data_IF_057921552151
#
_entry.id   IF_057921552151
#
_cell.length_a   1.000
_cell.length_b   1.000
_cell.length_c   1.000
_cell.angle_alpha   90.00
_cell.angle_beta   90.00
_cell.angle_gamma   90.00
#
_symmetry.space_group_name_H-M   'P 1'
#
loop_
_entity.id
_entity.type
_entity.pdbx_description
1 polymer ?
#
# COMPACT_ATOMS: atom_id res chain seq x y z
N UNK A 1 -57.42 -49.52 33.62
CA UNK A 1 -58.13 -49.04 34.62
C UNK A 1 -57.51 -47.64 35.33
N UNK A 2 -58.37 -46.80 36.06
CA UNK A 2 -58.23 -45.53 36.60
C UNK A 2 -57.41 -44.55 36.06
N UNK A 3 -58.09 -43.38 36.04
CA UNK A 3 -57.86 -41.84 35.28
C UNK A 3 -57.08 -41.45 36.78
N UNK A 4 -56.09 -40.13 36.37
CA UNK A 4 -55.93 -39.82 37.29
C UNK A 4 -55.58 -38.29 36.99
N UNK A 5 -56.89 -37.30 37.04
CA UNK A 5 -56.74 -35.46 36.45
C UNK A 5 -56.33 -34.84 37.59
N UNK A 6 -55.32 -34.11 36.87
CA UNK A 6 -55.01 -33.05 38.27
C UNK A 6 -55.11 -31.69 37.39
N UNK A 7 -56.07 -31.01 38.02
CA UNK A 7 -56.29 -29.75 37.30
C UNK A 7 -55.28 -28.76 37.90
N UNK A 8 -54.22 -28.10 36.99
CA UNK A 8 -53.03 -27.43 37.21
C UNK A 8 -53.87 -26.27 37.12
N UNK A 9 -54.02 -25.13 38.30
CA UNK A 9 -54.57 -24.05 38.17
C UNK A 9 -53.45 -22.54 37.81
N UNK A 10 -53.73 -22.13 36.60
CA UNK A 10 -53.42 -20.90 36.29
C UNK A 10 -53.36 -20.00 37.20
N UNK A 11 -51.72 -19.17 37.75
CA UNK A 11 -51.66 -18.06 38.45
C UNK A 11 -50.74 -17.04 37.58
N UNK A 12 -51.49 -16.16 36.93
CA UNK A 12 -51.39 -15.04 35.99
C UNK A 12 -50.19 -14.17 37.13
N UNK A 13 -49.18 -14.36 36.95
CA UNK A 13 -48.41 -13.11 37.64
C UNK A 13 -47.94 -11.95 36.20
N UNK A 14 -48.31 -11.05 36.52
CA UNK A 14 -47.96 -9.90 35.62
C UNK A 14 -46.28 -9.42 35.96
N UNK A 15 -45.55 -9.93 35.34
CA UNK A 15 -44.24 -9.23 35.41
C UNK A 15 -44.49 -8.36 34.23
N UNK A 16 -44.40 -6.87 35.13
CA UNK A 16 -44.20 -5.36 34.38
C UNK A 16 -42.73 -5.45 34.04
N UNK A 17 -42.53 -5.87 32.80
CA UNK A 17 -40.90 -5.48 32.72
C UNK A 17 -40.75 -3.77 32.10
N UNK A 18 -40.13 -3.15 33.04
CA UNK A 18 -39.93 -1.47 32.96
C UNK A 18 -38.76 -1.54 31.85
N UNK A 19 -38.79 -1.37 30.67
CA UNK A 19 -38.04 -0.73 29.23
C UNK A 19 -37.11 0.09 30.20
N UNK A 20 -35.83 -0.53 30.87
CA UNK A 20 -34.75 0.67 30.44
C UNK A 20 -34.01 0.14 29.44
N UNK A 21 -33.71 0.98 28.28
CA UNK A 21 -33.61 0.59 27.19
C UNK A 21 -33.10 1.68 25.57
N UNK A 22 -33.39 3.07 25.91
CA UNK A 22 -33.45 3.93 24.88
C UNK A 22 -32.24 4.84 25.09
N UNK A 23 -31.44 4.64 26.19
CA UNK A 23 -30.21 5.95 26.14
C UNK A 23 -29.05 5.12 25.82
N UNK A 24 -29.04 4.04 25.61
CA UNK A 24 -27.50 3.50 24.96
C UNK A 24 -27.53 3.32 23.74
N UNK A 25 -28.76 3.28 23.14
CA UNK A 25 -28.84 3.19 21.30
C UNK A 25 -28.57 4.24 20.90
N UNK A 26 -29.36 5.57 21.65
CA UNK A 26 -29.08 6.58 20.91
C UNK A 26 -27.50 7.28 20.57
N UNK A 27 -26.72 6.97 21.80
CA UNK A 27 -25.30 7.47 21.96
C UNK A 27 -24.83 6.83 21.06
N UNK A 28 -24.89 5.19 20.62
CA UNK A 28 -24.26 4.81 20.12
C UNK A 28 -24.30 4.94 18.46
N UNK A 29 -25.77 5.35 18.20
CA UNK A 29 -25.89 6.06 16.97
C UNK A 29 -25.22 7.27 16.59
N UNK A 30 -25.43 8.18 17.45
CA UNK A 30 -24.42 9.72 17.45
C UNK A 30 -23.01 9.12 17.40
N UNK A 31 -23.13 8.60 18.12
CA UNK A 31 -21.04 8.66 18.29
C UNK A 31 -20.79 8.05 16.61
N UNK A 32 -21.47 6.71 16.04
CA UNK A 32 -21.51 6.51 14.85
C UNK A 32 -21.28 7.35 13.58
N UNK A 33 -22.67 8.07 13.88
CA UNK A 33 -22.78 9.53 12.93
C UNK A 33 -21.62 10.51 13.12
N UNK A 34 -20.81 10.73 14.01
CA UNK A 34 -19.97 11.89 14.31
C UNK A 34 -18.74 10.92 13.73
N UNK A 35 -18.62 9.86 13.93
CA UNK A 35 -17.57 9.38 13.19
C UNK A 35 -17.30 8.68 11.57
N UNK A 36 -18.97 8.53 11.43
CA UNK A 36 -18.94 8.45 9.81
C UNK A 36 -18.40 9.84 9.10
N UNK A 37 -19.17 10.80 9.50
CA UNK A 37 -19.00 12.52 9.20
C UNK A 37 -17.87 12.69 9.18
N UNK A 38 -17.01 12.30 10.22
CA UNK A 38 -15.53 12.86 10.46
C UNK A 38 -14.71 12.08 9.44
N UNK A 39 -14.75 10.25 9.14
CA UNK A 39 -13.97 10.01 7.66
C UNK A 39 -14.65 10.78 6.73
N UNK A 40 -15.80 10.82 6.41
CA UNK A 40 -16.26 12.01 5.31
C UNK A 40 -15.53 12.86 5.04
N UNK A 41 -15.10 13.84 6.17
CA UNK A 41 -14.32 14.85 5.47
C UNK A 41 -13.02 14.63 5.93
N UNK A 42 -12.31 13.51 5.85
CA UNK A 42 -10.91 13.26 5.49
C UNK A 42 -10.50 13.22 4.66
N UNK A 43 -9.07 13.59 4.57
CA UNK A 43 -8.14 13.05 3.50
C UNK A 43 -7.81 11.79 3.42
N UNK A 44 -8.57 10.86 2.42
CA UNK A 44 -8.45 9.39 2.06
C UNK A 44 -7.34 9.22 1.23
N UNK A 45 -6.69 7.98 2.40
CA UNK A 45 -4.95 7.67 0.94
C UNK A 45 -4.95 6.31 0.91
N UNK A 46 -5.23 5.54 -0.40
CA UNK A 46 -4.99 4.29 -0.44
C UNK A 46 -3.48 3.84 -0.60
N UNK A 47 -2.97 2.53 0.26
CA UNK A 47 -1.51 2.37 0.23
C UNK A 47 -2.00 0.81 0.53
N UNK A 48 -0.38 0.33 -0.05
CA UNK A 48 -0.18 -0.82 0.26
C UNK A 48 0.94 -1.52 1.36
N UNK A 49 0.91 -2.70 1.84
CA UNK A 49 1.94 -2.65 3.33
C UNK A 49 3.58 -2.36 2.76
N UNK A 50 4.03 -1.61 2.66
CA UNK A 50 5.49 -1.17 2.35
C UNK A 50 6.06 -0.38 3.28
N UNK A 51 7.35 -0.33 2.96
CA UNK A 51 8.43 0.69 3.79
C UNK A 51 7.74 2.07 3.48
N UNK A 52 7.43 2.11 1.91
CA UNK A 52 7.29 3.27 0.93
C UNK A 52 5.97 4.44 2.18
N UNK A 53 5.08 3.51 2.42
CA UNK A 53 4.24 4.16 3.54
C UNK A 53 4.14 4.51 4.67
N UNK A 54 5.68 3.94 5.53
CA UNK A 54 6.17 4.06 6.93
C UNK A 54 5.87 5.71 7.72
N UNK A 55 6.19 6.78 6.40
CA UNK A 55 6.10 8.03 7.08
C UNK A 55 4.25 8.64 7.44
N UNK A 56 3.51 7.86 6.67
CA UNK A 56 2.24 8.12 6.75
C UNK A 56 1.77 7.10 8.39
N UNK A 57 2.30 6.35 8.18
CA UNK A 57 1.89 4.99 8.95
C UNK A 57 2.70 5.93 10.48
N UNK A 58 3.60 6.61 10.38
CA UNK A 58 4.24 6.96 11.60
C UNK A 58 3.84 8.36 12.36
N UNK A 59 3.45 9.10 11.34
CA UNK A 59 2.53 10.01 11.50
C UNK A 59 1.26 9.85 12.01
N UNK A 60 0.55 8.92 11.64
CA UNK A 60 -0.95 8.65 12.51
C UNK A 60 -0.51 8.20 13.40
N UNK A 61 0.66 7.34 14.34
CA UNK A 61 1.04 6.73 15.35
C UNK A 61 1.29 7.73 16.46
N UNK A 62 2.19 8.69 16.15
CA UNK A 62 2.63 10.08 16.72
C UNK A 62 1.59 10.68 16.63
N UNK A 63 0.53 10.60 16.11
CA UNK A 63 -0.77 11.73 16.31
C UNK A 63 -0.45 12.71 15.71
N UNK A 64 0.67 12.93 14.83
CA UNK A 64 1.01 14.33 13.79
C UNK A 64 0.14 14.58 13.19
N UNK A 65 -0.84 13.90 13.03
CA UNK A 65 -2.20 14.22 11.63
C UNK A 65 -3.20 15.07 13.04
N UNK A 66 -3.15 14.61 14.14
CA UNK A 66 -4.26 15.26 15.21
C UNK A 66 -3.57 16.63 15.71
N UNK A 67 -2.50 16.45 16.22
CA UNK A 67 -2.02 17.74 16.43
C UNK A 67 -1.76 18.74 15.53
N UNK A 68 -1.78 18.43 14.10
CA UNK A 68 -1.89 19.64 12.53
C UNK A 68 -3.61 19.61 12.48
N UNK A 69 -4.26 19.09 13.08
CA UNK A 69 -5.81 19.43 12.98
C UNK A 69 -6.10 18.89 11.81
N UNK A 70 -5.10 18.11 11.06
CA UNK A 70 -5.72 17.23 9.83
C UNK A 70 -6.38 15.96 9.86
N UNK A 71 -7.61 15.80 9.47
CA UNK A 71 -8.33 14.38 9.69
C UNK A 71 -7.60 13.67 8.29
N UNK A 72 -7.16 12.52 8.29
CA UNK A 72 -6.40 11.58 7.31
C UNK A 72 -7.18 9.89 7.56
N UNK A 73 -7.69 9.28 6.82
CA UNK A 73 -7.65 8.07 6.66
C UNK A 73 -6.88 7.29 6.10
N UNK A 74 -6.36 6.72 6.19
CA UNK A 74 -5.29 5.39 5.35
C UNK A 74 -5.99 4.20 5.25
N UNK A 75 -6.33 3.77 3.78
CA UNK A 75 -6.67 2.18 3.21
C UNK A 75 -6.01 1.95 2.89
N UNK A 76 -5.31 0.62 3.56
CA UNK A 76 -4.53 -0.96 3.39
C UNK A 76 -4.86 -1.77 2.31
N UNK A 77 -4.72 -2.09 1.48
CA UNK A 77 -4.86 -3.29 0.63
C UNK A 77 -3.93 -3.72 0.44
N UNK A 78 -3.79 -5.08 -0.37
CA UNK A 78 -2.80 -5.94 -0.32
C UNK A 78 -2.23 -6.10 -2.06
N UNK A 79 -3.01 -5.77 -2.62
CA UNK A 79 -3.05 -5.65 -4.21
C UNK A 79 -3.18 -4.33 -4.36
N UNK A 80 -2.00 -3.63 -4.92
CA UNK A 80 -1.92 -2.71 -6.24
C UNK A 80 -3.43 -2.29 -7.02
N UNK A 81 -3.55 -3.18 -7.54
CA UNK A 81 -5.05 -2.70 -8.12
C UNK A 81 -6.15 -2.49 -7.40
N UNK A 82 -6.24 -2.95 -6.36
CA UNK A 82 -7.54 -2.04 -4.90
C UNK A 82 -7.03 -0.92 -4.47
N UNK A 83 -5.57 -0.47 -4.25
CA UNK A 83 -5.60 0.93 -4.68
C UNK A 83 -6.62 2.04 -5.80
N UNK A 84 -6.01 1.06 -6.73
CA UNK A 84 -6.51 1.53 -8.34
C UNK A 84 -7.85 1.86 -8.23
N UNK A 85 -8.74 0.65 -7.84
CA UNK A 85 -9.87 0.24 -8.17
C UNK A 85 -10.46 1.90 -6.86
N UNK A 86 -9.98 1.77 -5.41
CA UNK A 86 -10.26 2.71 -4.78
C UNK A 86 -10.43 4.35 -5.13
N UNK A 87 -8.71 4.77 -5.49
CA UNK A 87 -9.08 5.90 -6.15
C UNK A 87 -9.84 6.21 -7.10
N UNK A 88 -9.77 5.65 -8.62
CA UNK A 88 -10.74 5.54 -9.38
C UNK A 88 -12.27 5.86 -9.32
N UNK A 89 -12.55 4.47 -8.50
CA UNK A 89 -14.14 4.86 -7.52
C UNK A 89 -14.34 5.62 -7.10
N UNK A 90 -13.58 6.91 -6.36
CA UNK A 90 -13.88 8.02 -5.34
C UNK A 90 -13.39 7.24 -4.26
N UNK A 91 -13.28 6.23 -3.60
CA UNK A 91 -12.97 6.16 -2.29
C UNK A 91 -12.11 6.60 -1.54
N UNK A 92 -10.90 6.44 -2.41
CA UNK A 92 -9.83 7.67 -2.45
C UNK A 92 -9.86 8.63 -3.00
N UNK A 93 -8.97 9.65 -2.03
CA UNK A 93 -8.74 11.09 -2.62
C UNK A 93 -7.50 10.99 -3.21
N UNK A 94 -6.37 10.26 -2.42
CA UNK A 94 -4.93 10.03 -3.16
C UNK A 94 -4.54 8.16 -2.51
N UNK A 95 -3.63 8.13 -3.77
CA UNK A 95 -2.67 6.97 -3.32
C UNK A 95 -1.54 7.00 -3.18
N UNK A 96 -0.83 6.01 -2.67
CA UNK A 96 0.63 5.86 -2.75
C UNK A 96 0.76 4.61 -4.01
N UNK A 97 1.62 5.18 -5.23
CA UNK A 97 1.73 4.42 -6.50
C UNK A 97 3.19 4.76 -7.27
N UNK A 98 3.12 4.36 -8.53
CA UNK A 98 4.56 4.67 -9.29
C UNK A 98 4.17 5.64 -10.30
N UNK A 99 5.39 6.26 -10.94
CA UNK A 99 4.39 7.37 -12.19
C UNK A 99 3.98 6.92 -13.82
N UNK A 100 4.73 5.08 -13.72
CA UNK A 100 4.15 4.52 -14.85
C UNK A 100 2.63 4.07 -14.88
N UNK A 101 2.18 3.83 -13.49
CA UNK A 101 0.46 3.58 -13.33
C UNK A 101 -0.23 5.92 -13.27
N UNK A 102 0.69 6.46 -12.54
CA UNK A 102 0.03 7.54 -13.13
C UNK A 102 0.02 7.94 -14.16
N UNK A 103 1.01 7.77 -15.38
CA UNK A 103 1.10 8.07 -17.05
C UNK A 103 -0.31 6.98 -17.45
N UNK A 104 -0.46 5.73 -17.24
CA UNK A 104 -1.09 5.17 -17.42
C UNK A 104 -2.78 5.36 -17.32
N UNK A 105 -2.99 5.79 -15.97
CA UNK A 105 -4.18 6.49 -15.40
C UNK A 105 -4.71 7.53 -16.25
N UNK A 106 -3.86 8.48 -16.51
CA UNK A 106 -3.67 10.20 -17.29
C UNK A 106 -4.37 9.95 -18.89
N UNK A 107 -3.77 8.52 -19.18
CA UNK A 107 -4.44 7.87 -20.29
C UNK A 107 -5.81 7.49 -20.77
N UNK A 108 -5.86 6.95 -19.66
CA UNK A 108 -7.04 6.52 -19.57
C UNK A 108 -8.30 8.07 -19.00
N UNK A 109 -7.81 8.78 -19.44
CA UNK A 109 -8.70 10.17 -18.78
C UNK A 109 -8.82 10.28 -17.32
N UNK A 110 -8.39 9.64 -16.32
CA UNK A 110 -8.35 9.88 -14.89
C UNK A 110 -7.88 11.22 -14.69
N UNK A 111 -8.65 11.68 -13.56
CA UNK A 111 -7.89 13.13 -13.37
C UNK A 111 -6.46 12.63 -11.42
N UNK A 112 -5.73 12.60 -12.20
CA UNK A 112 -4.51 12.22 -11.40
C UNK A 112 -3.23 13.56 -11.66
N UNK A 113 -2.65 13.70 -10.62
CA UNK A 113 -1.73 14.68 -10.00
C UNK A 113 -0.50 13.84 -8.95
N UNK A 114 0.74 13.94 -9.46
CA UNK A 114 1.44 13.19 -7.90
C UNK A 114 1.52 14.55 -7.85
N UNK A 115 1.79 14.49 -6.01
CA UNK A 115 2.67 15.28 -4.77
C UNK A 115 4.21 15.62 -4.66
N UNK A 116 4.50 13.97 -4.37
CA UNK A 116 5.87 14.09 -4.28
C UNK A 116 6.20 12.78 -4.47
N UNK A 117 7.82 12.34 -4.82
CA UNK A 117 8.13 11.34 -5.13
C UNK A 117 8.26 10.31 -3.54
N UNK A 118 7.78 8.82 -3.59
CA UNK A 118 8.46 7.99 -2.57
C UNK A 118 9.54 7.38 -2.43
N UNK A 119 10.45 6.76 -1.39
CA UNK A 119 11.55 6.29 -1.33
C UNK A 119 11.24 4.84 -1.88
N UNK A 120 10.45 4.64 -2.50
CA UNK A 120 10.27 3.06 -2.78
C UNK A 120 11.38 2.77 -3.80
N UNK A 121 11.75 1.86 -3.85
CA UNK A 121 12.25 0.91 -4.40
C UNK A 121 12.06 -0.32 -4.91
N UNK A 122 12.27 -1.32 -5.89
CA UNK A 122 12.28 -2.54 -6.39
C UNK A 122 13.15 -2.96 -6.69
N UNK A 123 13.08 -4.83 -6.27
CA UNK A 123 14.05 -5.69 -6.20
C UNK A 123 13.60 -6.98 -7.44
N UNK A 124 14.37 -7.18 -8.14
CA UNK A 124 13.94 -8.60 -9.15
C UNK A 124 14.79 -9.75 -8.31
N UNK A 125 14.07 -10.33 -7.71
CA UNK A 125 14.45 -11.53 -7.14
C UNK A 125 13.88 -12.98 -7.68
N UNK A 126 15.08 -13.65 -8.07
CA UNK A 126 15.14 -14.46 -8.34
C UNK A 126 15.20 -16.05 -7.30
N UNK A 127 14.53 -16.96 -7.54
CA UNK A 127 14.08 -18.17 -7.05
C UNK A 127 15.53 -18.74 -6.64
N UNK A 128 15.87 -19.10 -5.81
CA UNK A 128 17.06 -20.21 -5.19
C UNK A 128 17.09 -21.21 -6.26
N UNK A 129 15.97 -22.17 -6.31
CA UNK A 129 16.30 -22.99 -7.34
C UNK A 129 16.23 -23.01 -8.89
N UNK A 130 15.69 -21.75 -9.22
CA UNK A 130 16.16 -21.35 -10.59
C UNK A 130 17.16 -21.37 -11.13
N UNK A 131 17.97 -21.28 -9.89
CA UNK A 131 19.95 -21.59 -10.04
C UNK A 131 19.90 -19.89 -11.30
N UNK A 132 19.25 -18.57 -11.10
CA UNK A 132 19.47 -17.53 -12.04
C UNK A 132 20.00 -16.59 -11.43
N UNK A 133 21.27 -16.00 -12.11
CA UNK A 133 21.76 -14.58 -11.15
C UNK A 133 22.59 -13.55 -12.60
N UNK A 134 21.82 -13.50 -13.26
CA UNK A 134 21.88 -12.65 -14.50
C UNK A 134 20.42 -13.32 -15.69
N UNK A 135 20.71 -11.54 -16.41
CA UNK A 135 19.06 -11.47 -16.96
C UNK A 135 19.26 -12.02 -18.49
N UNK A 136 20.14 -13.03 -18.66
CA UNK A 136 20.55 -13.77 -19.90
C UNK A 136 19.98 -14.95 -19.61
N UNK A 137 20.17 -15.65 -18.37
CA UNK A 137 19.38 -16.42 -18.49
C UNK A 137 17.59 -17.05 -18.13
N UNK A 138 16.94 -15.90 -18.40
CA UNK A 138 15.61 -16.00 -18.26
C UNK A 138 15.03 -16.51 -19.87
N UNK A 139 15.34 -16.99 -20.22
CA UNK A 139 14.72 -17.74 -21.52
C UNK A 139 14.00 -18.91 -20.77
N UNK A 140 12.43 -18.79 -21.49
CA UNK A 140 11.42 -19.88 -20.88
C UNK A 140 10.82 -19.36 -19.60
N UNK A 141 11.49 -18.63 -18.79
CA UNK A 141 11.62 -18.29 -17.48
C UNK A 141 9.91 -17.23 -17.33
N UNK A 142 9.25 -17.24 -15.92
CA UNK A 142 8.38 -16.67 -15.80
C UNK A 142 8.92 -15.38 -14.47
N UNK A 143 8.53 -14.39 -14.35
CA UNK A 143 8.42 -13.68 -13.68
C UNK A 143 7.19 -12.76 -13.15
N UNK A 144 6.93 -12.27 -12.19
CA UNK A 144 5.65 -11.90 -11.57
C UNK A 144 5.61 -10.62 -11.20
N UNK A 145 4.64 -10.09 -11.66
CA UNK A 145 4.36 -8.34 -11.58
C UNK A 145 3.16 -8.03 -11.56
N UNK A 146 3.44 -7.15 -11.95
CA UNK A 146 1.77 -6.19 -11.92
C UNK A 146 1.76 -5.20 -13.00
N UNK A 147 0.84 -5.73 -13.38
CA UNK A 147 1.14 -4.69 -15.37
C UNK A 147 0.70 -3.10 -15.42
N UNK A 148 0.84 -2.22 -16.37
CA UNK A 148 1.38 -0.94 -16.09
C UNK A 148 1.75 0.04 -14.99
N UNK A 149 2.53 -0.73 -14.61
CA UNK A 149 3.60 0.35 -13.14
C UNK A 149 4.71 0.00 -13.64
N UNK A 150 5.50 0.32 -12.44
CA UNK A 150 6.90 0.63 -12.40
C UNK A 150 7.96 -0.70 -12.29
N UNK A 151 6.79 -1.91 -12.01
CA UNK A 151 7.25 -3.41 -12.40
C UNK A 151 7.69 -3.83 -13.92
N UNK A 152 6.50 -3.35 -14.66
CA UNK A 152 6.47 -3.90 -16.10
C UNK A 152 7.25 -2.80 -16.84
N UNK A 153 7.40 -1.55 -16.43
CA UNK A 153 8.78 -0.73 -16.81
C UNK A 153 9.77 -0.87 -16.51
N UNK A 154 10.58 -1.43 -15.63
CA UNK A 154 11.60 -1.97 -14.72
C UNK A 154 12.07 -3.39 -15.77
N UNK A 155 10.84 -4.27 -15.88
CA UNK A 155 11.28 -5.40 -16.56
C UNK A 155 11.24 -5.07 -18.07
N UNK A 156 10.61 -4.13 -18.62
CA UNK A 156 10.91 -4.19 -19.93
C UNK A 156 12.24 -3.31 -20.30
N UNK A 157 12.09 -2.70 -19.96
CA UNK A 157 13.76 -1.39 -19.82
C UNK A 157 15.05 -2.80 -19.39
N UNK A 158 14.96 -3.49 -18.36
CA UNK A 158 16.04 -4.41 -17.81
C UNK A 158 16.14 -5.84 -19.00
N UNK A 159 15.44 -6.16 -19.74
CA UNK A 159 15.35 -6.93 -21.08
C UNK A 159 15.24 -6.35 -22.54
N UNK A 160 15.41 -5.17 -22.28
CA UNK A 160 15.44 -4.32 -23.46
C UNK A 160 16.44 -4.64 -24.94
N UNK A 161 17.87 -4.91 -24.21
CA UNK A 161 19.05 -5.11 -24.56
C UNK A 161 19.57 -6.52 -24.37
N UNK A 162 19.13 -8.01 -24.05
CA UNK A 162 19.44 -8.53 -23.43
C UNK A 162 18.86 -9.67 -24.55
N UNK A 163 19.27 -10.86 -25.15
CA UNK A 163 19.41 -11.45 -26.32
C UNK A 163 18.80 -12.69 -25.85
N UNK A 164 17.65 -12.93 -25.80
CA UNK A 164 17.24 -14.40 -25.11
C UNK A 164 17.59 -15.64 -26.47
N UNK A 165 17.70 -16.40 -25.91
CA UNK A 165 17.29 -17.77 -27.07
C UNK A 165 15.74 -18.14 -27.12
N UNK A 166 15.14 -17.87 -25.78
CA UNK A 166 13.11 -17.74 -26.25
C UNK A 166 13.02 -16.48 -25.68
N UNK A 167 11.56 -16.46 -25.27
CA UNK A 167 10.62 -15.17 -24.74
C UNK A 167 11.15 -15.43 -23.36
N UNK A 168 10.65 -14.61 -22.01
CA UNK A 168 10.08 -15.23 -20.57
C UNK A 168 8.85 -14.34 -20.78
N UNK A 169 8.26 -15.23 -19.83
CA UNK A 169 6.62 -15.13 -19.35
C UNK A 169 6.49 -13.79 -18.53
N UNK A 170 5.99 -12.72 -18.57
CA UNK A 170 5.22 -11.90 -17.76
C UNK A 170 3.87 -12.51 -17.20
N UNK A 171 3.52 -12.61 -15.86
CA UNK A 171 2.75 -13.41 -14.88
C UNK A 171 2.46 -12.40 -14.26
N UNK A 172 0.89 -12.12 -14.34
CA UNK A 172 0.16 -10.84 -13.84
C UNK A 172 -0.38 -11.10 -12.10
N UNK A 173 0.61 -11.03 -11.47
CA UNK A 173 -0.05 -10.84 -9.52
C UNK A 173 0.02 -9.70 -8.88
N UNK A 174 -1.00 -9.26 -8.56
CA UNK A 174 -1.54 -7.88 -8.04
C UNK A 174 -1.04 -7.93 -6.95
N UNK A 175 -1.75 -8.96 -5.66
CA UNK A 175 -1.51 -9.24 -4.38
C UNK A 175 -0.02 -9.12 -4.08
N UNK A 176 0.85 -8.41 -3.16
CA UNK A 176 2.26 -8.62 -2.65
C UNK A 176 2.53 -9.67 -2.04
N UNK A 177 1.61 -10.50 -1.38
CA UNK A 177 2.12 -11.80 -0.41
C UNK A 177 1.86 -13.11 -1.19
N UNK A 178 0.68 -12.69 -1.85
CA UNK A 178 0.68 -13.91 -3.17
C UNK A 178 2.28 -13.81 -4.23
N UNK A 179 2.43 -12.96 -4.31
CA UNK A 179 4.14 -12.93 -5.40
C UNK A 179 4.61 -13.03 -4.48
N UNK A 180 5.19 -12.56 -2.86
CA UNK A 180 5.91 -13.01 -2.39
C UNK A 180 6.53 -15.06 -2.10
N UNK A 181 4.92 -15.65 -1.87
CA UNK A 181 4.77 -16.83 -1.40
C UNK A 181 4.61 -17.40 -2.42
N UNK A 182 4.36 -17.25 -3.68
CA UNK A 182 4.92 -17.94 -5.19
C UNK A 182 6.32 -18.18 -5.40
N UNK A 183 7.01 -17.16 -4.90
CA UNK A 183 8.34 -16.98 -5.11
C UNK A 183 9.03 -18.12 -4.03
N UNK A 184 8.88 -18.06 -2.56
CA UNK A 184 8.79 -18.62 -1.79
C UNK A 184 8.71 -20.26 -2.50
N UNK A 185 7.24 -20.98 -2.17
CA UNK A 185 7.18 -21.81 -2.81
C UNK A 185 7.72 -22.49 -3.80
N UNK A 186 8.14 -22.06 -4.65
CA UNK A 186 9.13 -22.22 -6.27
C UNK A 186 8.15 -22.18 -6.81
N UNK A 187 6.73 -21.36 -7.18
CA UNK A 187 6.01 -21.12 -8.42
C UNK A 187 6.04 -20.21 -8.95
N UNK A 188 7.14 -19.92 -8.47
CA UNK A 188 7.67 -18.65 -9.54
C UNK A 188 9.31 -18.72 -9.66
N UNK A 189 9.68 -18.40 -11.12
CA UNK A 189 11.05 -18.10 -11.22
C UNK A 189 11.94 -16.71 -10.53
N UNK A 190 10.82 -15.93 -11.23
CA UNK A 190 11.42 -14.64 -10.06
C UNK A 190 10.16 -13.55 -10.10
N UNK A 191 10.19 -12.86 -9.09
CA UNK A 191 9.38 -11.74 -8.56
C UNK A 191 9.82 -9.98 -8.48
N UNK A 192 9.00 -9.66 -8.91
CA UNK A 192 9.93 -8.27 -8.48
C UNK A 192 8.82 -7.58 -6.89
N UNK A 193 10.08 -7.34 -6.13
CA UNK A 193 9.31 -7.10 -4.45
C UNK A 193 10.22 -5.39 -4.11
N UNK A 194 9.48 -4.90 -2.95
CA UNK A 194 9.54 -3.55 -2.54
C UNK A 194 10.34 -4.36 -1.01
N UNK A 195 10.43 -3.68 -0.44
CA UNK A 195 10.97 -3.45 1.22
C UNK A 195 9.50 -3.85 2.04
N UNK A 196 9.44 -4.67 3.33
CA UNK A 196 10.25 -5.38 3.44
C UNK A 196 10.66 -6.80 3.11
N UNK A 197 9.07 -7.08 1.96
CA UNK A 197 9.78 -8.62 1.69
C UNK A 197 10.31 -8.63 0.43
N UNK A 198 11.50 -7.83 0.04
CA UNK A 198 12.67 -8.11 -0.91
C UNK A 198 14.06 -8.43 0.50
N UNK A 199 13.26 -7.89 1.41
CA UNK A 199 14.75 -8.43 2.55
C UNK A 199 14.18 -10.18 2.98
N UNK A 200 13.04 -10.24 3.19
CA UNK A 200 12.42 -11.41 3.23
C UNK A 200 12.80 -12.63 2.61
N UNK A 201 12.64 -12.90 1.40
CA UNK A 201 13.66 -13.30 0.42
C UNK A 201 14.77 -13.05 0.34
N UNK A 202 15.45 -12.27 0.46
CA UNK A 202 17.04 -12.16 0.63
C UNK A 202 17.25 -13.10 1.77
N UNK A 203 16.66 -13.52 2.77
CA UNK A 203 16.82 -13.79 4.20
C UNK A 203 16.87 -15.59 3.82
N UNK A 204 15.96 -15.70 3.08
CA UNK A 204 15.59 -17.04 2.20
C UNK A 204 16.77 -17.28 1.18
N UNK A 205 17.33 -16.68 1.38
CA UNK A 205 18.96 -16.93 0.02
C UNK A 205 18.40 -16.69 -1.17
N UNK A 206 17.47 -16.28 -1.75
CA UNK A 206 16.98 -15.78 -3.23
C UNK A 206 18.02 -14.81 -3.47
N UNK A 207 17.93 -14.94 -5.08
CA UNK A 207 19.18 -14.16 -5.79
C UNK A 207 18.75 -12.96 -6.67
N UNK A 208 19.07 -11.67 -5.67
CA UNK A 208 18.42 -10.35 -6.43
C UNK A 208 19.37 -10.34 -7.64
N UNK A 209 18.42 -10.18 -8.71
CA UNK A 209 19.08 -9.69 -10.28
C UNK A 209 19.43 -8.48 -10.43
N UNK A 210 18.44 -7.69 -10.03
CA UNK A 210 18.25 -6.10 -10.45
C UNK A 210 18.18 -5.76 -9.45
N UNK A 211 18.24 -3.90 -8.87
CA UNK A 211 17.79 -2.76 -8.13
C UNK A 211 17.59 -1.76 -8.77
N UNK A 212 16.69 -1.14 -8.30
CA UNK A 212 16.19 0.21 -9.62
C UNK A 212 17.04 1.35 -8.61
N UNK A 213 17.39 0.76 -7.80
CA UNK A 213 18.43 1.76 -6.57
C UNK A 213 19.98 2.29 -7.53
N UNK A 214 20.19 0.84 -8.01
CA UNK A 214 21.53 0.88 -8.54
C UNK A 214 21.62 1.72 -10.02
N UNK A 215 20.42 1.50 -10.75
CA UNK A 215 20.12 2.18 -11.68
C UNK A 215 19.25 3.37 -11.61
N UNK A 216 19.25 4.04 -10.96
CA UNK A 216 18.72 5.37 -10.36
C UNK A 216 17.30 5.68 -10.95
N UNK A 217 16.68 4.33 -10.75
CA UNK A 217 15.02 4.51 -11.50
C UNK A 217 14.35 4.97 -9.92
N UNK A 218 13.81 6.10 -10.17
CA UNK A 218 12.62 6.76 -9.05
C UNK A 218 11.54 6.61 -9.62
N UNK A 219 10.37 6.10 -9.40
CA UNK A 219 9.70 5.71 -9.44
C UNK A 219 8.02 5.76 -8.69
N UNK A 220 8.36 5.52 -7.58
CA UNK A 220 7.16 5.45 -6.26
C UNK A 220 6.98 6.95 -6.14
N UNK A 221 5.70 7.36 -6.23
CA UNK A 221 5.44 8.69 -5.70
C UNK A 221 3.36 8.31 -5.11
N UNK A 222 3.60 9.23 -4.15
CA UNK A 222 2.02 9.84 -3.89
C UNK A 222 1.44 11.00 -4.50
N UNK A 223 0.01 10.45 -5.09
CA UNK A 223 -0.61 11.04 -5.87
C UNK A 223 -2.19 11.43 -5.47
N UNK A 224 -2.40 12.32 -6.03
CA UNK A 224 -4.09 12.20 -5.61
C UNK A 224 -4.93 13.25 -6.57
N UNK A 225 -6.24 12.50 -6.77
CA UNK A 225 -7.42 13.14 -7.73
C UNK A 225 -7.40 14.61 -7.94
N UNK A 226 -7.41 15.06 -9.08
CA UNK A 226 -6.90 16.49 -9.56
C UNK A 226 -8.36 17.25 -9.11
N UNK A 227 -9.65 16.25 -9.39
CA UNK A 227 -10.74 17.13 -9.47
C UNK A 227 -11.06 17.27 -7.63
N UNK A 228 -10.95 16.54 -7.01
CA UNK A 228 -11.24 16.23 -5.37
C UNK A 228 -10.26 17.27 -4.80
N UNK A 229 -9.16 17.67 -5.17
CA UNK A 229 -8.06 18.50 -4.23
C UNK A 229 -8.55 20.01 -4.89
N UNK A 230 -9.34 20.81 -6.16
CA UNK A 230 -8.85 21.94 -6.43
C UNK A 230 -9.52 22.39 -5.15
N UNK A 231 -10.71 22.53 -4.19
CA UNK A 231 -10.88 23.54 -3.35
C UNK A 231 -9.82 24.09 -2.68
N UNK A 232 -9.89 25.49 -2.26
CA UNK A 232 -8.88 26.12 -1.31
C UNK A 232 -8.86 25.14 0.25
N UNK A 233 -9.63 25.04 0.83
CA UNK A 233 -9.89 23.45 2.04
C UNK A 233 -8.77 22.15 1.62
N UNK A 234 -8.87 22.00 0.85
CA UNK A 234 -8.62 20.68 0.11
C UNK A 234 -6.76 20.79 -0.05
N UNK A 235 -6.64 22.00 -0.67
CA UNK A 235 -5.43 22.20 -1.42
C UNK A 235 -4.53 22.94 0.39
N UNK A 236 -5.26 23.60 1.38
CA UNK A 236 -4.41 23.70 2.11
C UNK A 236 -4.52 22.23 3.44
N UNK A 237 -5.42 21.18 3.00
CA UNK A 237 -5.00 20.11 3.74
C UNK A 237 -3.82 18.95 2.97
N UNK A 238 -3.44 19.20 1.83
CA UNK A 238 -2.00 19.09 1.07
C UNK A 238 -0.74 19.93 1.78
N UNK A 239 -1.12 20.55 2.04
CA UNK A 239 -0.37 21.45 2.85
C UNK A 239 0.36 21.23 4.05
N UNK A 240 -0.40 20.79 4.79
CA UNK A 240 -0.87 20.17 6.60
C UNK A 240 0.15 19.06 6.04
N UNK A 241 -0.47 17.81 4.75
CA UNK A 241 -0.45 16.68 5.26
C UNK A 241 1.38 16.96 4.56
N UNK A 242 1.85 17.68 3.82
CA UNK A 242 3.09 17.72 3.39
C UNK A 242 4.07 18.22 4.70
N UNK A 243 3.71 18.86 5.53
CA UNK A 243 4.29 19.68 6.66
C UNK A 243 4.57 18.38 7.78
N UNK A 244 3.36 17.54 8.12
CA UNK A 244 3.52 16.23 8.92
C UNK A 244 4.31 14.98 8.40
N UNK A 245 4.51 14.80 6.78
CA UNK A 245 5.11 13.84 6.44
C UNK A 245 6.51 14.32 6.35
N UNK A 246 6.65 15.25 6.14
CA UNK A 246 8.06 15.37 6.35
C UNK A 246 8.58 15.91 7.82
N UNK A 247 7.88 16.13 8.97
CA UNK A 247 8.04 15.87 10.22
C UNK A 247 8.48 14.08 10.71
N UNK A 248 7.08 13.02 10.06
CA UNK A 248 7.55 11.87 10.31
C UNK A 248 8.93 11.35 9.39
N UNK A 249 9.23 12.08 8.26
CA UNK A 249 10.36 11.55 7.54
C UNK A 249 11.55 11.82 8.79
N UNK A 250 11.49 13.24 9.16
CA UNK A 250 12.71 13.49 10.23
C UNK A 250 12.78 12.17 11.03
N UNK A 251 11.39 12.32 11.75
CA UNK A 251 11.76 11.60 12.84
C UNK A 251 12.41 10.16 12.68
N UNK A 252 11.75 9.38 11.73
CA UNK A 252 12.00 8.39 11.25
C UNK A 252 13.93 8.39 10.07
N UNK A 253 14.51 9.21 10.33
CA UNK A 253 15.76 9.16 10.11
C UNK A 253 16.48 9.63 10.94
N UNK A 254 15.83 10.38 12.41
CA UNK A 254 16.83 10.23 13.41
C UNK A 254 16.26 8.88 14.49
N UNK A 255 15.76 8.43 14.43
CA UNK A 255 15.49 7.10 15.19
C UNK A 255 15.43 5.77 14.01
N UNK A 256 15.54 5.61 13.30
CA UNK A 256 15.87 4.85 12.15
C UNK A 256 14.52 4.11 12.43
N UNK A 257 14.49 3.24 10.88
CA UNK A 257 12.92 2.26 10.71
C UNK A 257 12.75 0.97 12.18
N UNK A 258 13.59 0.23 12.57
CA UNK A 258 13.63 -0.49 13.75
C UNK A 258 12.99 0.16 15.37
N UNK A 259 13.43 1.48 15.19
CA UNK A 259 12.75 2.12 16.29
C UNK A 259 10.69 2.10 16.35
N UNK A 260 10.64 1.56 14.74
CA UNK A 260 9.21 1.81 14.71
C UNK A 260 8.93 0.16 14.55
N UNK A 261 9.43 -0.85 14.65
CA UNK A 261 9.38 -1.84 14.90
C UNK A 261 7.85 -2.63 14.88
N UNK A 262 6.67 -1.99 16.16
CA UNK A 262 5.57 -2.88 16.23
C UNK A 262 4.52 -1.93 15.06
N UNK A 263 5.21 -0.88 14.59
CA UNK A 263 3.92 -0.64 13.34
C UNK A 263 4.64 -1.39 12.17
N UNK A 264 6.12 -1.83 11.86
CA UNK A 264 5.66 -2.29 11.06
C UNK A 264 5.28 -3.90 10.95
N UNK A 265 5.14 -4.51 12.39
CA UNK A 265 4.91 -5.59 12.33
C UNK A 265 2.81 -4.98 12.08
N UNK A 266 2.30 -4.60 13.01
CA UNK A 266 0.90 -4.10 12.67
C UNK A 266 0.28 -3.71 11.22
N UNK A 267 0.82 -2.84 10.33
CA UNK A 267 0.84 -2.21 9.36
C UNK A 267 1.15 -3.11 8.31
N UNK A 268 2.34 -3.33 8.21
CA UNK A 268 3.29 -4.02 7.01
C UNK A 268 3.64 -5.32 7.22
N UNK A 269 3.12 -6.04 8.47
CA UNK A 269 2.89 -7.87 8.38
C UNK A 269 4.36 -8.46 8.46
N UNK A 270 5.47 -7.50 8.56
CA UNK A 270 6.99 -7.82 9.33
C UNK A 270 7.65 -8.74 9.92
N UNK A 271 8.26 -9.69 10.35
CA UNK A 271 7.92 -10.07 11.16
C UNK A 271 9.53 -9.83 11.48
N UNK A 272 9.99 -10.31 13.15
CA UNK A 272 10.97 -9.25 13.55
C UNK A 272 12.41 -9.77 13.29
N UNK A 273 12.47 -11.10 12.64
CA UNK A 273 13.68 -11.55 11.96
C UNK A 273 14.30 -10.52 10.66
N UNK A 274 13.38 -10.42 9.94
CA UNK A 274 13.19 -9.01 8.89
C UNK A 274 13.35 -8.01 8.65
N UNK A 275 12.54 -7.14 10.12
CA UNK A 275 12.88 -6.16 10.62
C UNK A 275 14.27 -5.83 10.92
N UNK A 276 14.59 -6.95 11.97
CA UNK A 276 16.06 -6.74 11.93
C UNK A 276 17.26 -7.02 10.95
N UNK A 277 17.09 -7.23 9.98
CA UNK A 277 17.54 -7.61 8.59
C UNK A 277 17.41 -6.32 7.50
N UNK A 278 16.64 -5.47 8.03
CA UNK A 278 16.15 -4.64 7.07
C UNK A 278 17.48 -3.74 6.31
N UNK A 279 17.45 -3.25 5.55
CA UNK A 279 18.87 -2.62 5.26
C UNK A 279 18.73 -0.73 5.98
N UNK A 280 19.69 -0.06 6.50
CA UNK A 280 19.27 1.01 6.74
C UNK A 280 18.59 1.96 5.43
N UNK A 281 17.50 2.97 5.68
CA UNK A 281 16.91 3.35 4.47
C UNK A 281 17.10 4.91 5.05
N UNK A 282 16.76 5.70 4.21
CA UNK A 282 16.60 7.35 4.69
C UNK A 282 15.61 7.49 3.82
N UNK A 283 14.79 8.54 4.38
CA UNK A 283 13.30 9.15 4.12
C UNK A 283 13.37 10.51 3.58
N UNK A 284 13.26 10.84 2.18
CA UNK A 284 13.06 11.65 1.55
C UNK A 284 11.69 13.25 2.09
N UNK A 285 12.09 14.15 2.30
CA UNK A 285 11.12 15.21 2.07
C UNK A 285 10.46 15.06 1.27
N UNK A 286 9.17 15.55 1.24
CA UNK A 286 8.14 15.98 -0.18
C UNK A 286 9.24 16.97 -0.92
N UNK A 287 9.19 16.06 -2.25
CA UNK A 287 9.94 16.49 -3.24
C UNK A 287 9.35 16.67 -4.89
N UNK A 288 8.79 17.88 -5.34
CA UNK A 288 7.91 17.89 -6.52
C UNK A 288 8.91 16.60 -7.29
N UNK A 289 7.55 16.18 -8.42
CA UNK A 289 8.16 14.95 -9.30
C UNK A 289 8.90 16.16 -10.72
N UNK A 290 10.00 15.66 -11.01
CA UNK A 290 10.46 16.16 -12.34
C UNK A 290 9.93 15.78 -13.58
N UNK A 291 9.68 17.08 -13.89
CA UNK A 291 8.95 16.95 -15.55
C UNK A 291 10.09 15.95 -16.52
N UNK A 292 10.61 15.57 -16.26
CA UNK A 292 11.64 14.71 -17.46
C UNK A 292 11.29 13.22 -16.63
N UNK A 293 10.73 12.72 -15.73
CA UNK A 293 10.00 11.83 -14.91
C UNK A 293 8.72 11.22 -15.66
N UNK A 294 8.14 12.61 -15.11
CA UNK A 294 6.81 12.12 -15.79
C UNK A 294 7.03 11.79 -17.52
N UNK A 295 7.29 12.65 -18.06
CA UNK A 295 7.83 12.40 -19.50
C UNK A 295 8.14 11.35 -19.77
N UNK A 296 9.50 10.94 -19.30
CA UNK A 296 9.44 9.15 -19.37
C UNK A 296 8.16 8.17 -19.36
N UNK A 297 7.37 8.27 -18.16
CA UNK A 297 6.35 7.44 -17.99
C UNK A 297 5.29 7.40 -19.24
N UNK A 298 5.11 8.77 -19.76
CA UNK A 298 4.31 9.04 -20.23
C UNK A 298 4.51 8.32 -21.81
N UNK A 299 5.93 8.54 -22.32
CA UNK A 299 6.65 7.70 -23.38
C UNK A 299 6.49 6.43 -23.29
N UNK A 300 6.63 5.90 -21.95
CA UNK A 300 6.55 4.35 -21.99
C UNK A 300 5.34 3.84 -22.35
N UNK A 301 4.42 4.82 -21.75
CA UNK A 301 2.81 4.04 -22.01
C UNK A 301 2.10 4.22 -23.33
N UNK A 302 2.31 4.69 -23.54
CA UNK A 302 2.55 5.15 -25.18
C UNK A 302 2.60 4.29 -26.93
N UNK A 303 3.83 3.83 -26.38
CA UNK A 303 4.69 2.53 -26.96
C UNK A 303 3.47 1.01 -26.84
#
# INVERSE_FOLDING_TARGET
>A
MKNLLIVLTLVSALFSCHTKGDAGDSNNKKVQKLKNDSIQKSLKIALTPSLEALPLWVAKEKKLFEKAKLNVTLYSFTADMDCDTAFVGTTADGMITDLIKIAYLKQKGIAITPLTYTDAYWQLIANKKARLHKVEQFSDKMIALTKHSALSYCTDKLFKKVALKSPFFQITVNDVFIRRDMLKNNEMDAVWLKEPFATAMRQLRHVVIADTRKENIRLGAIAFNSKKIKSRQKQQQLQVLSKVYNEACDSINKWGIRHYAQLLVKNIHCNAQTINALPRLRYSKITPIAIADEQEALRYIKQ
#
